data_IF_489077544198
#
_entry.id   IF_489077544198
#
_cell.length_a   1.000
_cell.length_b   1.000
_cell.length_c   1.000
_cell.angle_alpha   90.00
_cell.angle_beta   90.00
_cell.angle_gamma   90.00
#
_symmetry.space_group_name_H-M   'P 1'
#
loop_
_entity.id
_entity.type
_entity.pdbx_description
1 polymer ?
#
# COMPACT_ATOMS: atom_id res chain seq x y z
N UNK A 1 18.31 -0.88 6.35
CA UNK A 1 19.49 -2.37 6.43
C UNK A 1 20.01 -3.50 5.40
N UNK A 2 18.50 -4.13 5.23
CA UNK A 2 18.52 -4.96 4.27
C UNK A 2 18.79 -5.10 2.95
N UNK A 3 18.40 -4.08 2.85
CA UNK A 3 18.86 -3.77 0.73
C UNK A 3 20.37 -3.67 1.12
N UNK A 4 20.68 -2.74 1.97
CA UNK A 4 21.70 -2.41 1.48
C UNK A 4 22.97 -3.10 1.92
N UNK A 5 22.45 -4.50 2.79
CA UNK A 5 23.43 -5.76 2.52
C UNK A 5 23.37 -6.47 1.16
N UNK A 6 22.52 -6.06 0.35
CA UNK A 6 22.36 -6.78 -0.74
C UNK A 6 20.92 -7.87 -1.14
N UNK A 7 20.20 -7.69 -0.33
CA UNK A 7 19.15 -8.26 -0.25
C UNK A 7 17.97 -7.50 -0.75
N UNK A 8 17.60 -8.47 -2.12
CA UNK A 8 16.40 -7.64 -3.11
C UNK A 8 15.06 -7.94 -2.76
N UNK A 9 14.19 -7.51 -2.45
CA UNK A 9 13.06 -7.78 -1.82
C UNK A 9 12.04 -7.19 -3.67
N UNK A 10 11.34 -7.83 -4.07
CA UNK A 10 10.18 -7.63 -4.93
C UNK A 10 9.43 -6.29 -4.03
N UNK A 11 8.47 -5.76 -5.02
CA UNK A 11 7.51 -4.46 -4.17
C UNK A 11 6.43 -5.35 -3.98
N UNK A 12 5.99 -6.65 -3.97
CA UNK A 12 5.15 -7.53 -3.43
C UNK A 12 4.86 -8.10 -2.19
N UNK A 13 6.40 -8.21 -1.97
CA UNK A 13 6.76 -8.95 -0.43
C UNK A 13 7.06 -7.32 0.14
N UNK A 14 7.49 -5.96 -0.09
CA UNK A 14 7.32 -5.11 0.88
C UNK A 14 6.26 -4.94 1.25
N UNK A 15 5.17 -4.82 0.09
CA UNK A 15 3.32 -4.39 0.36
C UNK A 15 2.92 -6.04 1.17
N UNK A 16 3.28 -7.33 1.12
CA UNK A 16 3.11 -7.95 2.18
C UNK A 16 3.68 -7.91 3.73
N UNK A 17 5.02 -7.36 3.55
CA UNK A 17 5.43 -7.21 5.11
C UNK A 17 4.55 -5.74 5.24
N UNK A 18 4.31 -4.83 5.09
CA UNK A 18 3.48 -3.70 5.50
C UNK A 18 1.87 -3.81 5.53
N UNK A 19 1.65 -5.27 5.39
CA UNK A 19 0.13 -5.52 5.76
C UNK A 19 0.02 -6.63 6.23
N UNK A 20 -0.30 -8.41 5.46
CA UNK A 20 -0.74 -9.28 5.86
C UNK A 20 0.30 -9.53 6.82
N UNK A 21 1.66 -9.45 6.38
CA UNK A 21 2.77 -10.42 7.14
C UNK A 21 3.41 -9.57 8.21
N UNK A 22 2.77 -8.11 8.77
CA UNK A 22 2.61 -7.78 9.70
C UNK A 22 1.51 -8.36 11.10
N UNK A 23 0.62 -8.27 10.22
CA UNK A 23 -0.66 -8.62 10.97
C UNK A 23 -0.34 -10.32 11.65
N UNK A 24 0.08 -11.14 11.11
CA UNK A 24 0.58 -12.18 11.47
C UNK A 24 1.91 -12.53 12.81
N UNK A 25 2.35 -11.58 12.70
CA UNK A 25 3.86 -11.10 13.76
C UNK A 25 2.74 -10.42 14.53
N UNK A 26 1.98 -10.19 14.79
CA UNK A 26 0.74 -9.33 15.83
C UNK A 26 0.08 -10.71 16.17
N UNK A 27 -0.03 -11.44 15.72
CA UNK A 27 -1.51 -12.33 15.95
C UNK A 27 -3.06 -11.77 15.46
N UNK A 28 -2.97 -10.95 14.93
CA UNK A 28 -4.19 -10.45 14.24
C UNK A 28 -4.59 -11.17 13.20
N UNK A 29 -3.69 -11.89 12.08
CA UNK A 29 -4.23 -11.94 11.15
C UNK A 29 -5.64 -12.44 10.53
N UNK A 30 -6.30 -12.75 11.75
CA UNK A 30 -7.63 -13.55 11.60
C UNK A 30 -8.64 -11.91 11.86
N UNK A 31 -7.97 -10.56 12.19
CA UNK A 31 -9.16 -9.59 12.11
C UNK A 31 -8.78 -8.83 10.82
N UNK A 32 -7.18 -8.58 10.90
CA UNK A 32 -6.89 -7.46 9.38
C UNK A 32 -5.80 -7.75 8.65
N UNK A 33 -5.14 -6.93 8.09
CA UNK A 33 -4.07 -6.80 7.26
C UNK A 33 -4.72 -7.83 5.71
N UNK A 34 -5.93 -8.41 5.15
CA UNK A 34 -6.07 -8.51 4.06
C UNK A 34 -7.52 -8.24 3.58
N UNK A 35 -7.95 -8.17 2.48
CA UNK A 35 -9.08 -7.71 1.73
C UNK A 35 -10.22 -8.99 1.89
N UNK A 36 -9.78 -9.86 2.75
CA UNK A 36 -10.96 -11.35 2.83
C UNK A 36 -11.76 -10.92 3.46
N UNK A 37 -13.19 -11.92 3.35
CA UNK A 37 -14.68 -11.92 3.92
C UNK A 37 -14.33 -12.21 5.24
N UNK A 38 -15.08 -11.38 6.43
CA UNK A 38 -15.10 -11.74 8.10
C UNK A 38 -13.95 -10.96 8.79
N UNK A 39 -12.78 -10.14 7.92
CA UNK A 39 -12.09 -9.02 8.36
C UNK A 39 -12.24 -7.77 9.06
N UNK A 40 -12.01 -6.97 9.28
CA UNK A 40 -12.14 -5.47 9.47
C UNK A 40 -11.77 -5.06 8.18
N UNK A 41 -12.70 -4.10 7.06
CA UNK A 41 -12.70 -3.32 6.38
C UNK A 41 -11.45 -2.14 6.78
N UNK A 42 -10.47 -2.50 6.99
CA UNK A 42 -10.06 -1.56 7.26
C UNK A 42 -8.32 -1.14 5.79
N UNK A 43 -9.00 -0.33 5.51
CA UNK A 43 -7.92 0.10 4.03
C UNK A 43 -7.91 1.14 3.53
N UNK A 44 -6.31 1.34 2.92
CA UNK A 44 -6.23 2.60 2.52
C UNK A 44 -6.02 2.29 0.72
N UNK A 45 -6.41 3.92 0.53
CA UNK A 45 -6.95 4.12 -1.35
C UNK A 45 -5.53 5.06 -1.81
N UNK A 46 -4.75 4.43 -2.84
CA UNK A 46 -3.32 5.00 -2.89
C UNK A 46 -3.65 5.22 -4.37
N UNK A 47 -2.85 6.34 -4.47
CA UNK A 47 -3.15 7.12 -6.00
C UNK A 47 -1.60 7.04 -6.37
N UNK A 48 -1.35 6.23 -7.46
CA UNK A 48 0.04 6.12 -8.06
C UNK A 48 0.14 7.30 -8.55
N UNK A 49 -0.17 8.14 -8.84
CA UNK A 49 0.17 9.91 -9.79
C UNK A 49 0.29 10.99 -8.71
N UNK A 50 -0.08 10.13 -7.34
CA UNK A 50 -0.10 11.79 -6.75
C UNK A 50 0.58 12.63 -6.53
N UNK A 51 1.78 12.65 -7.69
CA UNK A 51 2.64 13.43 -7.32
C UNK A 51 3.16 13.85 -8.64
N UNK A 52 4.13 14.53 -9.29
CA UNK A 52 4.45 15.01 -10.85
C UNK A 52 5.31 13.90 -11.75
N UNK A 53 6.38 13.38 -10.01
CA UNK A 53 7.15 12.37 -10.65
C UNK A 53 6.51 11.01 -10.49
N UNK A 54 5.55 11.02 -9.69
CA UNK A 54 4.89 9.86 -9.60
C UNK A 54 4.13 9.81 -10.64
N UNK A 55 3.69 10.24 -11.27
CA UNK A 55 2.31 10.07 -12.32
C UNK A 55 3.49 10.06 -13.81
N UNK A 56 4.18 10.61 -13.79
CA UNK A 56 6.11 9.90 -15.19
C UNK A 56 5.88 8.60 -14.69
N UNK A 57 6.27 8.66 -13.39
CA UNK A 57 6.70 6.59 -12.93
C UNK A 57 5.51 6.11 -13.60
N UNK A 58 4.43 6.13 -13.29
CA UNK A 58 3.52 5.63 -13.33
C UNK A 58 3.09 5.67 -14.96
N UNK A 59 2.76 6.79 -15.97
CA UNK A 59 2.98 6.40 -17.15
C UNK A 59 3.27 5.63 -18.20
N UNK A 60 5.10 4.97 -17.45
CA UNK A 60 5.63 4.38 -18.44
C UNK A 60 6.19 3.03 -17.27
N UNK A 61 4.98 2.64 -16.25
CA UNK A 61 4.95 1.41 -16.08
C UNK A 61 4.49 0.45 -16.59
N UNK A 62 5.03 -0.82 -16.96
CA UNK A 62 4.39 -2.10 -17.69
C UNK A 62 3.99 -3.12 -16.73
N UNK A 63 3.77 -3.09 -15.50
CA UNK A 63 3.13 -4.42 -14.82
C UNK A 63 3.24 -3.45 -13.13
N UNK A 64 2.27 -4.44 -12.58
CA UNK A 64 1.94 -4.14 -11.23
C UNK A 64 2.89 -3.99 -10.18
N UNK A 65 3.98 -5.16 -10.55
CA UNK A 65 5.14 -4.39 -10.01
C UNK A 65 6.08 -3.22 -9.76
N UNK A 66 5.96 -2.92 -11.31
CA UNK A 66 6.48 -1.09 -11.46
C UNK A 66 5.65 -0.14 -10.70
N UNK A 67 4.41 -0.45 -10.01
CA UNK A 67 3.49 0.64 -9.63
C UNK A 67 3.67 1.05 -8.41
N UNK A 68 3.61 -0.71 -8.07
CA UNK A 68 3.73 -0.90 -6.52
C UNK A 68 5.32 -0.83 -6.15
N UNK A 69 6.66 -0.69 -6.75
CA UNK A 69 7.86 -0.34 -6.38
C UNK A 69 7.95 1.27 -6.54
N UNK A 70 7.31 1.75 -7.72
CA UNK A 70 7.21 3.26 -7.24
C UNK A 70 6.49 4.04 -6.15
N UNK A 71 5.13 3.20 -5.99
CA UNK A 71 4.51 3.63 -4.33
C UNK A 71 5.48 3.50 -3.05
N UNK A 72 6.01 1.69 -2.94
CA UNK A 72 7.18 2.20 -1.63
C UNK A 72 8.12 3.16 -2.13
N UNK A 73 9.18 3.44 -3.05
CA UNK A 73 10.09 4.48 -3.12
C UNK A 73 9.82 5.87 -3.37
N UNK A 74 9.03 6.19 -4.14
CA UNK A 74 8.04 7.62 -4.19
C UNK A 74 7.00 8.24 -3.53
N UNK A 75 6.12 7.21 -2.75
CA UNK A 75 4.93 7.37 -2.35
C UNK A 75 5.48 8.25 -0.89
N UNK A 76 4.59 9.03 -0.69
CA UNK A 76 4.48 10.16 0.70
C UNK A 76 3.48 10.34 1.42
N UNK A 77 2.62 10.93 2.03
CA UNK A 77 1.28 11.26 2.43
C UNK A 77 0.04 11.18 1.65
N UNK A 78 0.46 12.45 0.29
CA UNK A 78 -0.05 12.70 -0.77
C UNK A 78 -0.10 11.36 -1.82
N UNK A 79 0.30 10.34 -1.63
CA UNK A 79 -0.21 8.93 -2.00
C UNK A 79 -1.53 8.04 -1.53
N UNK A 80 -1.90 8.94 -0.49
CA UNK A 80 -3.09 8.24 0.37
C UNK A 80 -4.31 9.36 0.25
N UNK A 81 -4.88 8.56 -0.57
CA UNK A 81 -6.18 9.11 -1.39
C UNK A 81 -7.37 9.12 -0.20
N UNK A 82 -7.52 8.12 0.20
CA UNK A 82 -8.21 8.03 1.25
C UNK A 82 -8.30 6.96 2.48
N UNK A 83 -8.44 7.10 3.72
CA UNK A 83 -8.22 5.63 4.58
C UNK A 83 -9.74 5.67 5.67
N UNK A 84 -9.73 3.86 5.23
CA UNK A 84 -10.97 3.83 5.97
C UNK A 84 -11.18 2.38 7.36
N UNK A 85 -11.62 3.04 8.05
CA UNK A 85 -11.24 1.75 9.82
C UNK A 85 -12.40 1.30 9.57
N UNK A 86 -12.54 -0.50 9.53
CA UNK A 86 -14.19 -0.76 10.14
C UNK A 86 -15.06 -0.23 8.76
N UNK A 87 -14.75 0.07 7.51
CA UNK A 87 -15.53 0.40 6.32
C UNK A 87 -15.94 1.55 6.50
N UNK A 88 -15.66 2.49 7.70
CA UNK A 88 -15.66 3.93 7.49
C UNK A 88 -14.89 4.91 7.32
N UNK A 89 -15.35 5.28 6.09
CA UNK A 89 -14.12 6.72 5.38
C UNK A 89 -13.82 7.55 6.68
N UNK A 90 -12.47 7.07 7.48
CA UNK A 90 -11.79 8.36 8.20
C UNK A 90 -10.79 9.69 7.94
N UNK A 91 -10.47 9.64 6.28
CA UNK A 91 -9.80 10.07 5.38
C UNK A 91 -10.04 10.02 4.21
N UNK A 92 -9.90 11.86 3.72
CA UNK A 92 -10.14 11.87 2.28
C UNK A 92 -11.08 12.67 1.98
N UNK A 93 -10.99 13.10 0.49
CA UNK A 93 -12.20 13.98 0.08
C UNK A 93 -13.40 13.25 -0.06
N UNK A 94 -14.48 13.29 0.21
CA UNK A 94 -15.84 12.14 -0.61
C UNK A 94 -16.02 12.16 -1.74
N UNK A 95 -15.94 11.10 -2.38
CA UNK A 95 -16.53 10.74 -3.41
C UNK A 95 -17.35 11.37 -4.14
N UNK A 96 -17.48 12.23 -5.25
CA UNK A 96 -18.37 13.09 -6.23
C UNK A 96 -19.29 12.26 -6.49
#
# INVERSE_FOLDING_TARGET
>A
VAMLVGHKFSAAELFQMATAGNAERLHLQDEIGSLKPGKWADVVVLDPAATQVMAARHEVSRSLEDILFSLVILGDDRAVRATYIAGKRVHGKKPR
#
